data_IF_954503435088
#
_entry.id   IF_954503435088
#
_cell.length_a   1.000
_cell.length_b   1.000
_cell.length_c   1.000
_cell.angle_alpha   90.00
_cell.angle_beta   90.00
_cell.angle_gamma   90.00
#
_symmetry.space_group_name_H-M   'P 1'
#
loop_
_entity.id
_entity.type
_entity.pdbx_description
1 polymer ?
#
# COMPACT_ATOMS: atom_id res chain seq x y z
N UNK A 1 -27.61 2.67 -1.45
CA UNK A 1 -26.86 3.65 -1.58
C UNK A 1 -25.51 3.29 -1.60
N UNK A 2 -24.96 2.77 -2.89
CA UNK A 2 -24.08 2.31 -3.07
C UNK A 2 -22.68 3.00 -2.97
N UNK A 3 -21.67 2.93 -1.83
CA UNK A 3 -19.97 3.89 -2.02
C UNK A 3 -19.42 2.84 -2.93
N UNK A 4 -19.37 3.82 -4.25
CA UNK A 4 -18.58 3.24 -4.95
C UNK A 4 -16.76 3.41 -4.55
N UNK A 5 -16.00 2.64 -4.12
CA UNK A 5 -15.01 2.86 -2.93
C UNK A 5 -13.82 4.15 -4.87
N UNK A 6 -13.49 4.86 -4.56
CA UNK A 6 -12.12 5.33 -5.22
C UNK A 6 -11.41 4.96 -5.44
N UNK A 7 -11.61 3.31 -6.00
CA UNK A 7 -10.33 2.73 -6.00
C UNK A 7 -8.80 3.13 -7.38
N UNK A 8 -8.85 4.08 -7.72
CA UNK A 8 -8.41 4.35 -8.97
C UNK A 8 -7.21 5.85 -8.38
N UNK A 9 -7.03 6.02 -7.32
CA UNK A 9 -6.62 7.79 -6.98
C UNK A 9 -5.04 7.23 -6.58
N UNK A 10 -4.75 6.35 -7.18
CA UNK A 10 -2.88 6.17 -6.62
C UNK A 10 -2.20 6.19 -7.91
N UNK A 11 -1.43 7.05 -7.98
CA UNK A 11 -1.06 7.51 -9.57
C UNK A 11 0.76 6.61 -9.75
N UNK A 12 1.01 5.71 -8.97
CA UNK A 12 2.05 4.76 -8.14
C UNK A 12 1.40 3.86 -7.80
N UNK A 13 2.20 2.41 -7.66
CA UNK A 13 2.24 0.94 -7.09
C UNK A 13 3.25 1.53 -5.37
N UNK A 14 2.94 1.50 -4.23
CA UNK A 14 3.53 1.67 -2.85
C UNK A 14 5.13 0.83 -3.10
N UNK A 15 4.88 -0.32 -3.10
CA UNK A 15 5.60 -1.52 -3.14
C UNK A 15 6.62 -1.13 -4.42
N UNK A 16 6.19 -1.28 -5.60
CA UNK A 16 7.40 -1.11 -6.62
C UNK A 16 7.59 0.43 -7.39
N UNK A 17 7.17 1.85 -7.00
CA UNK A 17 6.77 2.36 -7.43
C UNK A 17 6.39 2.51 -9.08
N UNK A 18 6.13 1.39 -10.03
CA UNK A 18 5.67 1.90 -10.69
C UNK A 18 4.70 2.12 -11.14
N UNK A 19 4.19 3.02 -12.42
CA UNK A 19 2.72 3.36 -12.64
C UNK A 19 1.91 2.66 -12.80
N UNK A 20 0.46 2.95 -11.82
CA UNK A 20 -0.62 2.32 -12.08
C UNK A 20 -1.64 2.41 -12.72
N UNK A 21 -2.22 1.61 -13.47
CA UNK A 21 -3.63 1.91 -14.19
C UNK A 21 -4.48 1.86 -13.30
N UNK A 22 -5.52 2.67 -14.02
CA UNK A 22 -6.28 3.22 -13.19
C UNK A 22 -7.62 2.24 -13.38
N UNK A 23 -8.07 1.27 -12.07
CA UNK A 23 -8.82 -0.01 -11.63
C UNK A 23 -8.22 -1.04 -11.35
N UNK A 24 -7.14 -1.46 -11.58
CA UNK A 24 -6.79 -2.57 -11.03
C UNK A 24 -6.63 -2.79 -9.51
N UNK A 25 -6.75 -3.65 -9.21
CA UNK A 25 -7.10 -4.41 -7.96
C UNK A 25 -5.65 -4.54 -7.29
N UNK A 26 -5.12 -5.07 -8.53
CA UNK A 26 -3.47 -5.44 -8.16
C UNK A 26 -2.98 -4.71 -8.63
N UNK A 27 -1.41 -4.69 -8.70
CA UNK A 27 -0.22 -3.85 -9.37
C UNK A 27 -0.12 -5.15 -10.77
N UNK A 28 0.19 -5.31 -11.79
CA UNK A 28 0.65 -6.17 -12.63
C UNK A 28 1.99 -6.33 -13.14
N UNK A 29 2.85 -5.67 -12.34
CA UNK A 29 4.22 -5.36 -12.29
C UNK A 29 4.92 -6.63 -11.25
N UNK A 30 4.23 -6.46 -9.75
CA UNK A 30 4.97 -6.68 -8.22
C UNK A 30 3.94 -7.59 -7.78
N UNK A 31 2.60 -7.85 -8.09
CA UNK A 31 1.67 -8.58 -7.56
C UNK A 31 0.96 -8.14 -6.20
N UNK A 32 1.18 -6.63 -5.60
CA UNK A 32 0.66 -5.80 -4.79
C UNK A 32 -0.65 -5.29 -4.88
N UNK A 33 -1.13 -6.10 -3.90
CA UNK A 33 -3.12 -5.52 -4.09
C UNK A 33 -3.16 -3.79 -3.35
N UNK A 34 -3.90 -3.37 -4.27
CA UNK A 34 -3.87 -2.03 -4.39
C UNK A 34 -5.52 -1.53 -3.47
N UNK A 35 -6.08 -3.14 -3.49
CA UNK A 35 -7.17 -2.94 -2.35
C UNK A 35 -6.98 -2.30 -1.28
N UNK A 36 -6.17 -3.22 -0.69
CA UNK A 36 -5.85 -3.01 1.05
C UNK A 36 -5.17 -1.62 1.18
N UNK A 37 -4.95 -0.77 0.19
CA UNK A 37 -4.72 0.34 0.44
C UNK A 37 -5.94 1.59 1.12
N UNK A 38 -5.62 1.76 2.28
CA UNK A 38 -6.97 2.97 2.24
C UNK A 38 -6.13 3.90 1.00
N UNK A 39 -7.43 4.91 0.39
CA UNK A 39 -7.32 6.25 0.14
C UNK A 39 -6.45 6.83 0.69
N UNK A 40 -5.52 7.67 0.39
CA UNK A 40 -4.81 8.57 1.01
C UNK A 40 -6.03 9.74 1.02
N UNK A 41 -6.16 10.32 2.86
CA UNK A 41 -6.95 10.97 2.59
C UNK A 41 -6.16 12.55 1.87
N UNK A 42 -7.03 13.01 0.75
CA UNK A 42 -7.10 14.01 -0.46
C UNK A 42 -6.59 14.95 0.47
N UNK A 43 -5.10 15.20 0.76
CA UNK A 43 -4.21 16.34 1.49
C UNK A 43 -4.42 17.64 -0.02
N UNK A 44 -5.58 18.34 0.37
CA UNK A 44 -5.36 19.75 -0.44
C UNK A 44 -5.11 20.84 0.90
N UNK A 45 -3.85 20.71 1.30
CA UNK A 45 -4.04 21.99 2.04
C UNK A 45 -3.60 23.14 1.04
N UNK A 46 -4.65 23.86 0.92
CA UNK A 46 -4.43 25.48 0.47
C UNK A 46 -4.43 25.56 -0.81
N UNK A 47 -5.19 26.05 -1.41
CA UNK A 47 -5.36 27.29 -2.07
C UNK A 47 -6.41 27.94 -1.57
N UNK A 48 -6.46 29.00 -0.58
CA UNK A 48 -6.79 30.37 -0.88
C UNK A 48 -7.89 30.63 -0.29
N UNK A 49 -8.19 31.24 0.81
CA UNK A 49 -8.87 32.48 1.29
C UNK A 49 -9.12 32.77 2.76
N UNK A 50 -8.68 33.59 3.53
CA UNK A 50 -8.92 33.94 5.27
C UNK A 50 -10.36 34.02 5.38
N UNK A 51 -10.91 32.97 6.16
CA UNK A 51 -11.72 33.34 7.20
C UNK A 51 -12.37 32.53 7.88
N UNK A 52 -11.60 32.46 9.35
CA UNK A 52 -12.08 31.57 10.51
C UNK A 52 -13.45 31.17 10.62
N UNK A 53 -13.16 29.44 10.98
CA UNK A 53 -13.72 28.39 11.37
C UNK A 53 -13.63 26.89 11.49
N UNK A 54 -13.01 26.02 11.97
CA UNK A 54 -12.84 24.84 12.32
C UNK A 54 -14.05 24.44 12.69
N UNK A 55 -14.59 23.62 11.66
CA UNK A 55 -15.52 22.62 12.20
C UNK A 55 -15.31 21.71 12.43
N UNK A 56 -14.72 21.46 13.95
CA UNK A 56 -15.05 20.11 15.15
C UNK A 56 -13.86 19.08 14.56
N UNK A 57 -13.13 19.07 15.05
CA UNK A 57 -12.23 17.63 15.07
C UNK A 57 -13.48 16.28 15.61
N UNK A 58 -13.94 15.38 15.17
CA UNK A 58 -14.71 14.76 15.85
C UNK A 58 -14.08 14.11 17.77
N UNK A 59 -14.45 14.65 18.24
CA UNK A 59 -14.28 14.58 19.78
C UNK A 59 -16.05 14.35 20.01
N UNK A 60 -16.19 12.86 19.79
CA UNK A 60 -17.51 12.41 19.83
C UNK A 60 -17.16 11.43 21.30
N UNK A 61 -17.00 12.39 22.47
CA UNK A 61 -16.72 11.51 23.74
C UNK A 61 -18.14 11.48 23.93
N UNK A 62 -18.65 10.20 24.14
CA UNK A 62 -20.02 10.22 24.98
C UNK A 62 -19.34 10.27 26.02
N UNK A 63 -19.90 11.00 26.92
CA UNK A 63 -19.79 11.22 28.49
C UNK A 63 -20.85 10.49 29.05
N UNK A 64 -20.23 9.25 29.45
CA UNK A 64 -20.67 8.51 30.58
C UNK A 64 -20.03 8.18 31.76
N UNK A 65 -20.44 8.68 32.58
CA UNK A 65 -19.74 8.37 34.21
C UNK A 65 -19.22 6.78 34.24
N UNK A 66 -17.87 6.25 33.53
CA UNK A 66 -17.37 4.83 33.87
C UNK A 66 -16.56 4.37 33.39
N UNK A 67 -16.01 4.57 32.09
CA UNK A 67 -14.92 3.92 31.68
C UNK A 67 -13.52 3.55 32.04
N UNK A 68 -12.86 3.03 32.60
CA UNK A 68 -11.36 2.55 32.73
C UNK A 68 -10.74 3.26 31.52
N UNK A 69 -9.46 4.01 31.96
CA UNK A 69 -8.70 4.49 30.83
C UNK A 69 -8.26 2.99 29.84
N UNK A 70 -7.90 2.77 28.54
CA UNK A 70 -7.43 1.63 28.23
C UNK A 70 -5.73 1.75 29.24
N UNK A 71 -5.72 0.81 30.48
CA UNK A 71 -4.03 0.86 30.64
C UNK A 71 -3.50 0.04 28.90
N UNK A 72 -2.59 0.98 28.89
CA UNK A 72 -1.54 0.60 27.40
C UNK A 72 -0.80 -0.86 28.16
N UNK A 73 -1.55 -1.99 27.38
CA UNK A 73 -1.15 -2.97 27.48
C UNK A 73 0.16 -2.97 26.70
N UNK A 74 1.43 -3.09 27.35
CA UNK A 74 2.68 -2.94 26.95
C UNK A 74 2.69 -3.63 25.73
N UNK A 75 2.36 -4.18 24.70
CA UNK A 75 2.64 -5.08 23.60
C UNK A 75 4.27 -5.14 23.16
N UNK A 76 5.30 -5.94 23.89
CA UNK A 76 7.04 -5.49 23.35
C UNK A 76 6.46 -5.35 21.99
N UNK A 77 7.48 -4.62 21.05
CA UNK A 77 7.60 -4.78 20.09
C UNK A 77 7.59 -6.30 19.36
N UNK A 78 6.81 -6.73 18.59
CA UNK A 78 6.88 -7.77 18.02
C UNK A 78 8.28 -7.89 16.74
N UNK A 79 8.90 -8.92 17.05
CA UNK A 79 9.86 -8.98 16.04
C UNK A 79 9.66 -9.18 14.49
N UNK A 80 10.39 -8.67 13.55
CA UNK A 80 9.76 -8.84 12.65
C UNK A 80 10.20 -9.86 12.08
N UNK A 81 9.52 -10.23 10.76
CA UNK A 81 9.31 -11.98 10.60
C UNK A 81 10.78 -12.17 9.67
N UNK A 82 11.20 -13.35 9.81
CA UNK A 82 12.52 -13.25 8.81
C UNK A 82 12.68 -12.97 7.61
N UNK A 83 13.68 -13.06 7.31
CA UNK A 83 13.68 -12.72 5.89
C UNK A 83 13.71 -13.99 4.90
N UNK A 84 13.16 -13.40 3.96
CA UNK A 84 12.84 -14.27 2.41
C UNK A 84 13.89 -14.73 2.24
N UNK A 85 14.06 -16.12 1.86
CA UNK A 85 15.20 -16.98 1.07
C UNK A 85 15.47 -16.39 -0.30
N UNK A 86 17.07 -16.53 -0.34
CA UNK A 86 17.59 -16.07 -1.90
C UNK A 86 16.79 -16.84 -2.80
N UNK A 87 16.99 -15.75 -4.00
CA UNK A 87 16.64 -16.25 -5.54
C UNK A 87 17.12 -17.79 -5.48
N UNK A 88 17.01 -18.81 -6.87
CA UNK A 88 17.44 -19.92 -7.00
C UNK A 88 17.94 -19.40 -7.82
N UNK A 89 19.26 -19.71 -8.38
CA UNK A 89 20.69 -19.78 -9.34
C UNK A 89 20.04 -19.80 -11.01
N UNK A 90 20.51 -19.06 -11.98
CA UNK A 90 20.09 -18.91 -12.88
C UNK A 90 20.60 -19.99 -14.04
N UNK A 91 19.47 -20.38 -15.05
CA UNK A 91 19.48 -21.73 -15.69
C UNK A 91 21.03 -22.21 -16.11
N UNK A 92 21.22 -23.05 -16.49
CA UNK A 92 22.55 -22.94 -17.17
C UNK A 92 22.44 -22.57 -18.80
N UNK A 93 23.57 -22.06 -19.54
CA UNK A 93 23.60 -21.71 -21.04
C UNK A 93 23.13 -22.90 -21.76
N UNK A 94 22.79 -22.23 -23.15
CA UNK A 94 21.96 -23.42 -24.09
C UNK A 94 23.56 -23.82 -24.22
N UNK A 95 23.20 -25.41 -25.19
CA UNK A 95 24.43 -25.93 -25.83
C UNK A 95 24.94 -25.01 -26.56
N UNK A 96 26.43 -25.31 -27.17
CA UNK A 96 26.46 -24.38 -28.44
C UNK A 96 25.85 -25.00 -29.18
N UNK A 97 25.87 -24.17 -30.89
CA UNK A 97 25.32 -24.74 -32.08
C UNK A 97 26.12 -26.05 -32.71
N UNK A 98 25.63 -27.27 -33.19
CA UNK A 98 26.07 -28.02 -33.89
C UNK A 98 27.42 -27.29 -35.37
N UNK A 99 28.48 -28.55 -35.40
CA UNK A 99 29.65 -27.98 -36.29
C UNK A 99 28.82 -27.93 -37.40
N UNK A 100 29.05 -27.34 -38.75
CA UNK A 100 28.89 -27.06 -40.20
C UNK A 100 28.71 -28.48 -40.86
N UNK A 101 28.05 -28.81 -41.32
CA UNK A 101 28.60 -30.13 -42.33
C UNK A 101 29.85 -29.58 -43.44
N UNK A 102 30.75 -30.87 -43.23
CA UNK A 102 31.73 -30.54 -44.57
C UNK A 102 31.56 -30.63 -45.70
N UNK A 103 32.60 -30.16 -46.72
CA UNK A 103 32.53 -29.61 -47.73
C UNK A 103 32.53 -30.79 -48.53
#
# INVERSE_FOLDING_TARGET
MSQMPQQGALSRCPSCAEPLESGDRFCGACGYDLSAVPPLPDDNPTLTMHNGSAPNAPESTPEWPGAPAPVGTGIPPQAPPPAPPPPPPPPPPPPPPPPPPPP
#
